data_IF_826564773725
#
_entry.id   IF_826564773725
#
_cell.length_a   1.000
_cell.length_b   1.000
_cell.length_c   1.000
_cell.angle_alpha   90.00
_cell.angle_beta   90.00
_cell.angle_gamma   90.00
#
_symmetry.space_group_name_H-M   'P 1'
#
loop_
_entity.id
_entity.type
_entity.pdbx_description
1 polymer ?
#
# COMPACT_ATOMS: atom_id res chain seq x y z
N UNK A 1 18.56 -21.96 -12.94
CA UNK A 1 17.13 -20.92 -13.27
C UNK A 1 16.62 -20.26 -12.46
N UNK A 2 17.21 -20.23 -11.00
CA UNK A 2 17.43 -18.59 -10.45
C UNK A 2 18.38 -17.73 -10.63
N UNK A 3 19.02 -17.99 -10.85
CA UNK A 3 19.84 -16.62 -11.15
C UNK A 3 19.38 -15.32 -12.49
N UNK A 4 18.40 -16.27 -13.62
CA UNK A 4 17.78 -15.56 -14.90
C UNK A 4 16.84 -14.48 -14.05
N UNK A 5 15.73 -15.04 -13.30
CA UNK A 5 14.39 -14.74 -12.84
C UNK A 5 15.27 -13.25 -11.90
N UNK A 6 16.46 -13.73 -10.74
CA UNK A 6 16.59 -12.65 -10.35
C UNK A 6 17.25 -11.33 -11.36
N UNK A 7 17.79 -11.64 -12.21
CA UNK A 7 18.44 -10.87 -13.12
C UNK A 7 17.32 -9.97 -14.03
N UNK A 8 16.11 -11.12 -14.09
CA UNK A 8 14.85 -10.18 -14.74
C UNK A 8 13.89 -9.48 -13.73
N UNK A 9 14.09 -9.37 -12.56
CA UNK A 9 13.27 -9.08 -11.37
C UNK A 9 14.39 -7.67 -11.12
N UNK A 10 15.43 -7.19 -11.43
CA UNK A 10 16.25 -6.48 -11.21
C UNK A 10 16.00 -5.87 -11.98
N UNK A 11 15.81 -6.17 -13.61
CA UNK A 11 15.63 -5.30 -14.85
C UNK A 11 14.28 -4.61 -14.83
N UNK A 12 13.31 -5.28 -14.01
CA UNK A 12 11.73 -4.42 -13.42
C UNK A 12 11.56 -3.47 -12.82
N UNK A 13 12.60 -4.44 -11.57
CA UNK A 13 12.48 -3.53 -10.52
C UNK A 13 13.15 -1.71 -11.04
N UNK A 14 13.97 -1.71 -12.17
CA UNK A 14 15.01 -0.59 -12.30
C UNK A 14 13.13 0.01 -13.16
N UNK A 15 12.72 -0.36 -13.51
CA UNK A 15 11.38 -0.08 -14.49
C UNK A 15 10.19 0.84 -13.45
N UNK A 16 10.41 0.13 -12.44
CA UNK A 16 9.38 0.31 -11.49
C UNK A 16 9.63 1.64 -10.62
N UNK A 17 10.94 1.79 -10.34
CA UNK A 17 11.44 3.16 -10.00
C UNK A 17 11.62 4.01 -10.70
N UNK A 18 10.77 3.92 -11.66
CA UNK A 18 10.96 5.12 -12.58
C UNK A 18 10.17 6.33 -11.53
N UNK A 19 11.04 7.83 -11.43
CA UNK A 19 10.84 8.46 -10.79
C UNK A 19 8.79 8.87 -10.28
N UNK A 20 8.88 9.02 -12.48
CA UNK A 20 7.26 9.58 -12.57
C UNK A 20 6.01 8.63 -12.03
N UNK A 21 6.66 7.06 -11.89
CA UNK A 21 5.36 6.44 -11.62
C UNK A 21 5.60 5.98 -9.82
N UNK A 22 6.94 5.98 -9.47
CA UNK A 22 7.04 6.27 -7.70
C UNK A 22 6.11 7.17 -7.36
N UNK A 23 6.43 8.13 -7.64
CA UNK A 23 6.02 9.57 -6.49
C UNK A 23 4.81 10.10 -6.87
N UNK A 24 4.13 9.60 -7.80
CA UNK A 24 2.68 9.56 -8.20
C UNK A 24 2.01 8.03 -7.13
N UNK A 25 2.23 7.30 -7.43
CA UNK A 25 1.83 6.06 -6.68
C UNK A 25 2.06 6.39 -4.83
N UNK A 26 3.32 6.46 -4.30
CA UNK A 26 3.68 6.68 -3.25
C UNK A 26 3.07 8.22 -2.69
N UNK A 27 3.59 9.26 -3.19
CA UNK A 27 1.77 10.22 -3.32
C UNK A 27 0.54 10.44 -2.92
N UNK A 28 0.46 9.61 -4.14
CA UNK A 28 -1.56 9.23 -3.62
C UNK A 28 -1.75 7.94 -2.63
N UNK A 29 -0.71 7.28 -2.24
CA UNK A 29 -0.76 6.06 -1.22
C UNK A 29 -0.67 7.02 0.20
N UNK A 30 0.36 8.02 0.05
CA UNK A 30 0.74 8.64 1.17
C UNK A 30 -0.62 9.61 1.72
N UNK A 31 -1.16 10.31 0.87
CA UNK A 31 -2.37 11.06 0.87
C UNK A 31 -3.37 10.34 1.64
N UNK A 32 -3.82 9.56 0.43
CA UNK A 32 -4.82 8.68 1.73
C UNK A 32 -4.31 8.04 2.55
N UNK A 33 -3.27 7.65 3.00
CA UNK A 33 -3.23 7.16 4.63
C UNK A 33 -2.87 8.15 5.44
N UNK A 34 -2.79 9.26 5.05
CA UNK A 34 -3.02 10.89 6.04
C UNK A 34 -4.37 11.07 6.35
N UNK A 35 -5.16 11.28 5.03
CA UNK A 35 -6.33 11.47 5.08
C UNK A 35 -7.60 10.96 5.79
N UNK A 36 -7.29 9.12 5.68
CA UNK A 36 -8.34 8.41 6.27
C UNK A 36 -7.96 8.13 7.69
N UNK A 37 -6.60 8.23 7.76
CA UNK A 37 -6.49 8.16 9.34
C UNK A 37 -6.64 9.30 10.02
N UNK A 38 -6.54 10.93 9.45
CA UNK A 38 -7.16 11.86 10.51
C UNK A 38 -8.61 11.65 10.52
N UNK A 39 -8.68 11.55 8.90
CA UNK A 39 -10.87 11.62 9.34
C UNK A 39 -10.95 10.14 10.49
N UNK A 40 -10.30 9.59 10.36
CA UNK A 40 -11.12 8.43 11.83
C UNK A 40 -10.74 9.12 13.12
N UNK A 41 -9.71 9.56 13.24
CA UNK A 41 -9.56 10.02 14.19
C UNK A 41 -10.38 11.85 14.77
N UNK A 42 -10.49 12.48 13.65
CA UNK A 42 -11.34 13.75 13.80
C UNK A 42 -13.00 13.15 13.68
N UNK A 43 -13.75 11.87 13.20
CA UNK A 43 -14.85 11.42 13.71
C UNK A 43 -15.23 10.24 14.63
N UNK A 44 -13.94 10.39 15.78
CA UNK A 44 -14.11 9.49 17.03
C UNK A 44 -15.84 9.90 17.60
N UNK A 45 -16.25 8.79 17.99
CA UNK A 45 -17.22 9.58 18.78
C UNK A 45 -18.60 10.09 17.67
N UNK A 46 -18.70 9.52 16.39
CA UNK A 46 -19.85 10.24 16.10
C UNK A 46 -20.78 9.61 16.15
N UNK A 47 -22.38 9.95 16.18
CA UNK A 47 -23.22 9.84 16.52
C UNK A 47 -23.70 8.70 15.11
N UNK A 48 -23.17 9.00 14.24
CA UNK A 48 -23.41 8.60 12.59
C UNK A 48 -23.25 7.42 12.30
N UNK A 49 -22.10 6.65 13.25
CA UNK A 49 -20.78 5.73 13.04
C UNK A 49 -19.34 6.37 12.32
N UNK A 50 -18.30 5.55 12.62
CA UNK A 50 -16.97 5.84 11.73
C UNK A 50 -16.36 4.99 11.20
N UNK A 51 -16.91 3.84 10.99
CA UNK A 51 -16.83 2.47 10.19
C UNK A 51 -17.69 1.72 9.58
N UNK A 52 -17.25 0.72 9.29
CA UNK A 52 -17.73 -0.23 8.19
C UNK A 52 -18.95 -0.44 8.61
N UNK A 53 -20.11 -0.21 7.93
CA UNK A 53 -22.02 -1.11 7.88
C UNK A 53 -21.87 -0.14 9.45
N UNK A 54 -22.09 0.89 9.87
CA UNK A 54 -22.12 1.36 10.72
C UNK A 54 -21.61 1.39 12.07
N UNK A 55 -20.37 0.52 12.41
CA UNK A 55 -19.87 0.31 13.58
C UNK A 55 -18.96 2.13 13.73
N UNK A 56 -19.39 1.99 15.02
CA UNK A 56 -19.10 3.61 16.20
C UNK A 56 -17.23 3.16 15.63
N UNK A 57 -16.29 3.57 15.79
CA UNK A 57 -14.69 3.21 16.32
C UNK A 57 -14.65 4.44 17.65
N UNK A 58 -14.71 3.80 19.20
CA UNK A 58 -14.99 5.02 19.81
C UNK A 58 -13.06 4.94 20.70
N UNK A 59 -13.23 6.02 21.19
CA UNK A 59 -12.26 5.98 21.83
C UNK A 59 -11.42 5.46 22.36
N UNK A 60 -12.21 4.68 23.36
CA UNK A 60 -11.57 2.99 23.93
C UNK A 60 -11.38 2.10 23.54
N UNK A 61 -11.95 1.82 21.74
CA UNK A 61 -11.16 0.94 21.11
C UNK A 61 -10.15 1.20 20.65
N UNK A 62 -9.83 2.42 20.21
CA UNK A 62 -8.35 3.11 19.84
C UNK A 62 -7.53 3.45 20.98
N UNK A 63 -7.99 2.80 22.14
CA UNK A 63 -6.71 2.63 23.15
C UNK A 63 -6.40 1.66 23.41
N UNK A 64 -6.93 0.60 22.86
CA UNK A 64 -6.44 -1.07 22.67
C UNK A 64 -5.01 -1.07 21.62
N UNK A 65 -4.74 -1.99 22.59
CA UNK A 65 -3.36 -2.76 21.36
C UNK A 65 -3.60 -2.49 20.03
N UNK A 66 -4.40 -2.82 19.24
CA UNK A 66 -4.72 -2.59 18.33
C UNK A 66 -5.09 -0.94 17.33
N UNK A 67 -5.28 -0.31 18.54
CA UNK A 67 -5.58 0.80 17.64
C UNK A 67 -4.56 1.43 17.06
N UNK A 68 -3.43 1.28 17.21
CA UNK A 68 -2.41 1.67 16.16
C UNK A 68 -2.44 0.97 14.76
N UNK A 69 -3.18 -0.12 14.38
CA UNK A 69 -3.02 -0.43 13.08
C UNK A 69 -4.16 -0.20 13.19
N UNK A 70 -5.68 0.47 13.34
CA UNK A 70 -6.96 0.33 13.01
C UNK A 70 -6.98 1.32 11.88
N UNK A 71 -6.37 2.10 12.07
CA UNK A 71 -6.38 3.54 10.74
C UNK A 71 -5.88 2.70 9.44
N UNK A 72 -4.73 1.74 9.60
CA UNK A 72 -4.28 0.99 8.55
C UNK A 72 -4.96 0.52 7.97
N UNK A 73 -5.81 -0.68 8.69
CA UNK A 73 -6.86 -1.89 8.59
C UNK A 73 -8.05 -1.30 8.11
N UNK A 74 -8.30 0.17 8.09
CA UNK A 74 -9.81 0.76 7.30
C UNK A 74 -9.33 1.25 5.79
N UNK A 75 -8.01 1.25 5.91
CA UNK A 75 -7.35 2.16 4.39
C UNK A 75 -6.96 0.61 3.50
N UNK A 76 -7.03 -0.60 3.98
CA UNK A 76 -6.46 -2.06 3.22
C UNK A 76 -7.10 -2.44 1.65
N UNK A 77 -8.55 -2.21 1.86
CA UNK A 77 -9.14 -2.10 1.00
C UNK A 77 -8.77 -1.27 -0.55
N UNK A 78 -8.43 0.12 0.03
CA UNK A 78 -8.29 1.10 -1.00
C UNK A 78 -7.05 0.82 -1.32
N UNK A 79 -6.00 0.61 -0.64
CA UNK A 79 -4.70 0.05 -0.71
C UNK A 79 -4.71 -0.62 -1.79
N UNK A 80 -5.31 -1.97 -1.29
CA UNK A 80 -5.46 -3.16 -2.42
C UNK A 80 -6.02 -3.00 -4.02
N UNK A 81 -7.21 -1.53 -4.04
CA UNK A 81 -7.51 -1.07 -5.35
C UNK A 81 -6.33 -0.18 -6.25
N UNK A 82 -5.32 0.24 -5.26
CA UNK A 82 -4.52 1.30 -5.96
C UNK A 82 -3.13 0.35 -6.28
N UNK A 83 -2.83 -0.78 -5.76
CA UNK A 83 -2.30 -1.48 -6.33
C UNK A 83 -2.40 -2.29 -7.03
N UNK A 84 -3.59 -2.60 -7.57
CA UNK A 84 -4.50 -3.48 -8.60
C UNK A 84 -3.98 -2.34 -10.12
N UNK A 85 -4.70 -1.48 -9.59
CA UNK A 85 -5.01 -0.07 -10.96
C UNK A 85 -2.93 -0.03 -11.14
N UNK A 86 -2.03 0.11 -10.47
CA UNK A 86 -0.99 0.13 -10.74
C UNK A 86 -0.40 -1.01 -11.31
N UNK A 87 -0.36 -1.91 -11.07
CA UNK A 87 -0.31 -3.27 -11.92
C UNK A 87 -0.80 -3.51 -13.86
N UNK A 88 -1.86 -2.97 -13.20
CA UNK A 88 -2.72 -3.16 -14.46
C UNK A 88 -2.19 -1.83 -15.58
N UNK A 89 -2.17 -0.72 -15.09
CA UNK A 89 -0.97 0.54 -15.82
C UNK A 89 -0.17 -0.21 -16.48
N UNK A 90 1.04 -0.49 -15.64
CA UNK A 90 2.10 -0.87 -16.44
C UNK A 90 2.05 -1.96 -17.15
N UNK A 91 1.21 -3.00 -17.11
CA UNK A 91 1.10 -4.12 -17.55
C UNK A 91 0.40 -3.71 -18.91
N UNK A 92 -0.73 -2.94 -19.31
CA UNK A 92 -0.97 -1.70 -20.64
C UNK A 92 0.02 -1.51 -20.98
N UNK A 93 0.63 -0.68 -20.25
CA UNK A 93 1.72 -0.08 -21.14
C UNK A 93 3.06 -0.80 -21.79
N UNK A 94 3.53 -1.62 -21.34
CA UNK A 94 4.25 -3.05 -21.94
C UNK A 94 3.39 -3.18 -23.11
N UNK A 95 2.37 -3.91 -23.00
CA UNK A 95 1.11 -4.34 -24.31
C UNK A 95 1.09 -3.31 -25.21
N UNK A 96 1.09 -1.92 -25.01
CA UNK A 96 0.47 -1.06 -25.69
C UNK A 96 2.04 -0.55 -26.69
N UNK A 97 3.47 -0.52 -26.00
CA UNK A 97 4.12 -0.23 -26.46
C UNK A 97 4.87 -1.63 -27.36
N UNK A 98 4.16 -2.63 -27.58
CA UNK A 98 4.76 -3.76 -28.03
C UNK A 98 5.95 -4.49 -27.61
N UNK A 99 6.44 -4.28 -26.12
CA UNK A 99 7.54 -4.86 -25.51
C UNK A 99 7.79 -5.60 -25.57
N UNK A 100 5.81 -6.63 -24.58
CA UNK A 100 5.99 -7.55 -24.08
C UNK A 100 5.91 -8.71 -25.47
N UNK A 101 5.60 -8.47 -26.47
CA UNK A 101 5.74 -8.76 -27.80
C UNK A 101 7.05 -9.78 -28.41
N UNK A 102 7.92 -8.23 -28.29
CA UNK A 102 9.63 -8.57 -28.49
C UNK A 102 10.26 -9.11 -27.47
N UNK A 103 9.78 -8.86 -26.28
CA UNK A 103 10.68 -10.28 -25.33
C UNK A 103 10.11 -11.51 -25.50
N UNK A 104 8.92 -11.99 -25.58
CA UNK A 104 8.65 -13.18 -25.47
C UNK A 104 8.52 -13.61 -27.26
N UNK A 105 8.97 -13.29 -28.20
CA UNK A 105 9.77 -14.02 -29.27
C UNK A 105 10.90 -14.12 -29.28
N UNK A 106 11.79 -13.04 -28.30
CA UNK A 106 13.72 -13.21 -28.59
C UNK A 106 13.71 -14.78 -27.25
N UNK A 107 12.80 -14.43 -26.14
CA UNK A 107 13.75 -15.74 -25.27
C UNK A 107 12.76 -16.95 -25.29
N UNK A 108 13.34 -18.05 -25.27
CA UNK A 108 12.77 -19.37 -25.59
C UNK A 108 12.08 -19.52 -23.95
N UNK A 109 12.38 -18.66 -22.95
CA UNK A 109 11.96 -19.43 -21.47
C UNK A 109 10.79 -17.99 -20.80
N UNK A 110 9.22 -17.89 -21.63
CA UNK A 110 8.54 -16.95 -21.53
C UNK A 110 7.72 -17.50 -20.02
N UNK A 111 7.97 -18.20 -19.64
CA UNK A 111 7.19 -18.10 -17.92
C UNK A 111 8.62 -17.67 -17.13
N UNK A 112 9.72 -17.68 -17.41
CA UNK A 112 10.44 -16.99 -16.35
C UNK A 112 10.82 -15.61 -16.70
N UNK A 113 10.07 -15.20 -17.53
CA UNK A 113 9.64 -13.81 -17.66
C UNK A 113 8.39 -13.22 -16.89
N UNK A 114 7.69 -13.63 -17.22
CA UNK A 114 6.50 -13.86 -16.55
C UNK A 114 6.14 -13.40 -14.97
N UNK A 115 7.37 -15.03 -14.67
CA UNK A 115 7.25 -14.92 -13.11
C UNK A 115 8.20 -13.57 -12.60
N UNK A 116 9.58 -13.53 -13.27
CA UNK A 116 10.26 -12.02 -12.74
C UNK A 116 9.64 -10.78 -12.77
N UNK A 117 8.48 -10.63 -13.54
CA UNK A 117 7.86 -9.64 -13.37
C UNK A 117 7.17 -9.42 -12.88
N UNK A 118 5.97 -10.39 -12.29
CA UNK A 118 5.41 -10.87 -11.20
C UNK A 118 5.78 -10.48 -9.92
N UNK A 119 7.06 -11.19 -9.92
CA UNK A 119 7.98 -11.47 -8.18
C UNK A 119 7.80 -9.45 -7.97
N UNK A 120 8.49 -8.69 -9.37
CA UNK A 120 8.71 -7.08 -8.96
C UNK A 120 7.48 -6.57 -8.77
N UNK A 121 6.28 -6.61 -9.74
CA UNK A 121 5.32 -6.09 -8.75
C UNK A 121 4.99 -6.03 -7.52
N UNK A 122 4.85 -7.71 -7.02
CA UNK A 122 4.46 -7.88 -5.65
C UNK A 122 5.58 -7.20 -4.71
N UNK A 123 6.52 -7.50 -5.13
CA UNK A 123 7.37 -6.95 -4.09
C UNK A 123 7.51 -4.98 -4.19
N UNK A 124 7.15 -4.70 -5.39
CA UNK A 124 6.64 -3.04 -4.84
C UNK A 124 5.19 -2.96 -4.21
N UNK A 125 4.74 -3.59 -4.31
CA UNK A 125 3.20 -3.82 -3.60
C UNK A 125 3.50 -3.50 -2.34
N UNK A 126 4.21 -4.98 -1.61
CA UNK A 126 4.66 -4.98 -0.54
C UNK A 126 5.12 -3.66 0.36
N UNK A 127 6.41 -3.19 -0.42
CA UNK A 127 6.71 -1.96 -0.14
C UNK A 127 5.98 -0.48 -0.24
N UNK A 128 4.98 -0.92 -0.60
CA UNK A 128 3.76 0.68 -0.92
C UNK A 128 2.99 0.35 0.21
N UNK A 129 2.60 -0.91 0.51
CA UNK A 129 1.96 -1.09 2.16
C UNK A 129 2.26 -0.94 2.99
N UNK A 130 3.78 -1.17 3.25
CA UNK A 130 4.35 -0.96 4.43
C UNK A 130 4.85 0.34 4.58
N UNK A 131 4.98 1.34 3.65
CA UNK A 131 5.18 2.67 3.71
C UNK A 131 4.06 3.06 4.47
N UNK A 132 2.52 2.72 3.73
CA UNK A 132 1.48 3.28 4.35
C UNK A 132 1.07 3.06 6.00
N UNK A 133 1.47 1.68 5.97
CA UNK A 133 1.64 1.46 7.48
C UNK A 133 2.31 2.31 8.59
N UNK A 134 3.70 2.58 7.95
CA UNK A 134 4.83 3.93 8.93
C UNK A 134 4.07 5.06 9.19
N UNK A 135 3.78 5.47 7.35
CA UNK A 135 2.79 6.42 7.45
C UNK A 135 1.38 6.68 8.18
N UNK A 136 0.61 5.86 8.61
CA UNK A 136 -0.82 5.28 9.25
C UNK A 136 -0.67 5.75 10.67
N UNK A 137 0.60 4.52 11.33
CA UNK A 137 1.24 4.87 12.40
C UNK A 137 0.94 6.01 12.87
N UNK A 138 2.34 6.56 12.19
CA UNK A 138 2.59 7.60 12.37
C UNK A 138 1.44 8.90 12.71
N UNK A 139 0.97 8.66 11.94
CA UNK A 139 -0.21 10.41 11.95
C UNK A 139 -1.47 9.79 12.81
N UNK A 140 -1.83 8.38 13.38
CA UNK A 140 -2.48 8.23 14.07
C UNK A 140 -1.46 8.58 15.71
N UNK A 141 -0.44 8.35 15.84
CA UNK A 141 0.90 8.83 17.46
C UNK A 141 0.02 10.36 17.01
N UNK A 142 0.89 10.72 16.72
CA UNK A 142 0.38 12.12 16.25
C UNK A 142 -0.81 13.39 16.51
N UNK A 143 -1.98 12.38 16.38
CA UNK A 143 -3.07 12.82 16.46
C UNK A 143 -3.66 12.36 17.67
N UNK A 144 -3.46 11.34 18.46
CA UNK A 144 -3.89 10.49 19.74
C UNK A 144 -3.24 11.88 20.50
N UNK A 145 -2.13 12.09 20.77
CA UNK A 145 -2.07 13.11 21.84
C UNK A 145 -2.77 14.58 21.55
N UNK A 146 -3.70 14.94 20.38
CA UNK A 146 -4.46 16.20 20.12
C UNK A 146 -6.10 15.61 21.05
N UNK A 147 -5.69 14.26 20.96
CA UNK A 147 -7.67 13.41 21.17
C UNK A 147 -7.74 13.10 22.14
N UNK A 148 -7.18 13.27 23.45
CA UNK A 148 -6.67 12.38 24.15
C UNK A 148 -6.95 10.43 24.58
N UNK A 149 -6.64 10.47 23.66
CA UNK A 149 -6.22 9.09 23.11
C UNK A 149 -4.95 8.14 23.70
N UNK A 150 -5.41 7.09 24.98
CA UNK A 150 -4.45 6.41 25.61
C UNK A 150 -3.07 5.83 24.52
N UNK A 151 -2.14 5.86 24.81
CA UNK A 151 -1.36 5.31 23.57
C UNK A 151 -0.35 3.85 24.39
N UNK A 152 -0.81 3.83 25.42
CA UNK A 152 0.09 3.18 27.09
C UNK A 152 0.37 2.04 26.20
N UNK A 153 -1.05 1.56 25.91
CA UNK A 153 -1.06 0.01 25.30
C UNK A 153 -0.68 -0.26 23.86
N UNK A 154 -0.23 0.77 23.02
CA UNK A 154 -0.03 0.60 21.87
C UNK A 154 1.11 0.01 21.48
N UNK A 155 2.52 -0.22 22.11
CA UNK A 155 3.74 -0.05 22.21
C UNK A 155 4.33 -1.48 23.65
N UNK A 156 3.24 -1.09 24.58
CA UNK A 156 3.38 -2.16 25.34
C UNK A 156 2.29 -3.19 25.65
N UNK A 157 3.24 -4.65 25.04
CA UNK A 157 1.90 -5.89 24.99
C UNK A 157 2.76 -6.51 26.50
#
# INVERSE_FOLDING_TARGET
MIRSVIRIFFAEWRKLRRPTLLLGTLGAVSFFSVLVSSVLFLMIDSPQGNGDRGVQITREMLSLSSGATQSFSSIGGLLGIVALCVFAAQTAQEYSLGTLRNLLVRQPGRIRILVGKLASMKTFAILMTLVSAVISIGVSYALAGGKNVSTELWFNA
#
